data_IF_037230602642
#
_entry.id   IF_037230602642
#
_cell.length_a   1.000
_cell.length_b   1.000
_cell.length_c   1.000
_cell.angle_alpha   90.00
_cell.angle_beta   90.00
_cell.angle_gamma   90.00
#
_symmetry.space_group_name_H-M   'P 1'
#
loop_
_entity.id
_entity.type
_entity.pdbx_description
1 polymer ?
#
# COMPACT_ATOMS: atom_id res chain seq x y z
N UNK A 1 -25.77 -6.82 0.35
CA UNK A 1 -24.51 -6.00 -0.21
C UNK A 1 -23.27 -7.17 0.16
N UNK A 2 -22.92 -8.33 -0.45
CA UNK A 2 -21.73 -9.11 -0.41
C UNK A 2 -20.47 -7.98 0.09
N UNK A 3 -19.67 -9.02 1.13
CA UNK A 3 -18.34 -8.27 1.20
C UNK A 3 -17.45 -8.65 0.33
N UNK A 4 -17.00 -7.52 -0.18
CA UNK A 4 -15.58 -7.65 -1.69
C UNK A 4 -14.80 -9.21 -1.13
N UNK A 5 -14.82 -9.51 -2.16
CA UNK A 5 -13.49 -10.95 -2.00
C UNK A 5 -12.30 -10.33 -2.35
N UNK A 6 -11.30 -11.25 -1.29
CA UNK A 6 -9.81 -10.30 -1.24
C UNK A 6 -9.06 -10.31 -2.81
N UNK A 7 -9.67 -11.03 -3.91
CA UNK A 7 -9.27 -10.73 -5.24
C UNK A 7 -9.89 -9.20 -5.90
N UNK A 8 -11.34 -9.04 -5.56
CA UNK A 8 -11.93 -7.87 -5.63
C UNK A 8 -11.05 -6.46 -4.96
N UNK A 9 -10.45 -6.66 -3.57
CA UNK A 9 -9.60 -5.79 -2.97
C UNK A 9 -8.60 -5.64 -3.16
N UNK A 10 -7.53 -6.93 -4.26
CA UNK A 10 -6.68 -6.57 -4.38
C UNK A 10 -6.46 -5.74 -5.37
N UNK A 11 -7.53 -6.02 -6.49
CA UNK A 11 -7.76 -5.09 -7.73
C UNK A 11 -7.74 -3.96 -7.22
N UNK A 12 -8.73 -3.19 -6.27
CA UNK A 12 -8.99 -2.19 -6.22
C UNK A 12 -7.86 -1.53 -5.40
N UNK A 13 -6.40 -1.60 -4.69
CA UNK A 13 -5.60 -1.54 -4.06
C UNK A 13 -4.40 -1.10 -5.92
N UNK A 14 -4.52 -2.50 -6.11
CA UNK A 14 -3.42 -2.31 -7.40
C UNK A 14 -4.00 -0.57 -8.41
N UNK A 15 -4.91 -0.69 -8.49
CA UNK A 15 -5.70 0.51 -9.47
C UNK A 15 -5.16 2.21 -8.52
N UNK A 16 -5.71 2.10 -7.44
CA UNK A 16 -5.09 3.19 -6.85
C UNK A 16 -3.64 3.13 -6.01
N UNK A 17 -3.02 2.14 -6.33
CA UNK A 17 -1.28 2.26 -6.25
C UNK A 17 -1.03 2.66 -7.26
N UNK A 18 -1.21 2.24 -8.11
CA UNK A 18 -0.57 2.97 -9.73
C UNK A 18 -1.09 4.57 -9.69
N UNK A 19 -2.00 5.07 -9.56
CA UNK A 19 -2.53 6.72 -9.18
C UNK A 19 -1.93 6.79 -8.19
N UNK A 20 -1.56 6.39 -6.92
CA UNK A 20 -0.74 6.99 -5.94
C UNK A 20 0.93 7.40 -6.49
N UNK A 21 1.18 6.32 -7.64
CA UNK A 21 2.74 6.27 -7.65
C UNK A 21 3.18 6.93 -9.01
N UNK A 22 1.97 7.06 -9.42
CA UNK A 22 2.13 7.57 -11.08
C UNK A 22 3.08 6.82 -11.95
N UNK A 23 2.54 5.05 -11.64
CA UNK A 23 3.56 4.09 -12.24
C UNK A 23 2.63 3.61 -13.58
N UNK A 24 2.87 2.75 -14.66
CA UNK A 24 2.26 2.51 -15.55
C UNK A 24 0.41 1.61 -15.03
N UNK A 25 0.19 1.98 -15.94
CA UNK A 25 -1.39 0.94 -16.07
C UNK A 25 -1.37 -0.35 -16.05
N UNK A 26 -1.84 -1.31 -15.33
CA UNK A 26 -1.68 -2.73 -15.01
C UNK A 26 -2.23 -3.52 -15.89
N UNK A 27 -1.52 -4.38 -16.63
CA UNK A 27 -2.03 -5.44 -17.59
C UNK A 27 -2.39 -6.45 -16.78
N UNK A 28 -3.63 -6.92 -17.46
CA UNK A 28 -4.40 -8.08 -16.84
C UNK A 28 -3.47 -9.27 -17.74
N UNK A 29 -2.86 -10.36 -16.11
CA UNK A 29 -2.67 -11.62 -16.65
C UNK A 29 -3.70 -12.44 -15.93
N UNK A 30 -3.21 -14.00 -16.61
CA UNK A 30 -3.64 -15.10 -15.75
C UNK A 30 -3.89 -15.31 -14.53
N UNK A 31 -2.83 -14.85 -14.09
CA UNK A 31 -2.92 -14.82 -12.35
C UNK A 31 -2.96 -13.75 -11.67
N UNK A 32 -3.24 -12.56 -12.46
CA UNK A 32 -3.25 -11.19 -11.57
C UNK A 32 -2.85 -9.82 -12.50
N UNK A 33 -2.20 -9.18 -12.27
CA UNK A 33 -0.95 -8.01 -12.28
C UNK A 33 -0.24 -7.81 -12.86
N UNK A 34 0.65 -7.21 -13.80
CA UNK A 34 2.01 -6.71 -13.95
C UNK A 34 1.74 -5.54 -14.49
N UNK A 35 2.41 -4.59 -13.75
CA UNK A 35 2.76 -3.23 -13.11
C UNK A 35 4.36 -3.12 -13.93
N UNK A 36 4.72 -1.93 -14.63
CA UNK A 36 5.70 -1.11 -15.19
C UNK A 36 5.65 -0.03 -14.08
N UNK A 37 6.78 -0.43 -12.99
CA UNK A 37 7.10 0.46 -12.34
C UNK A 37 8.41 2.31 -12.66
N UNK A 38 8.97 1.49 -13.42
CA UNK A 38 10.17 2.63 -14.07
C UNK A 38 11.26 3.04 -12.75
N UNK A 39 11.22 2.48 -11.55
CA UNK A 39 11.78 2.96 -10.89
C UNK A 39 13.64 1.67 -10.51
N UNK A 40 14.74 2.73 -10.21
CA UNK A 40 15.72 1.20 -10.10
C UNK A 40 16.09 0.15 -9.02
N UNK A 41 15.08 0.73 -8.57
CA UNK A 41 14.69 -0.58 -6.94
C UNK A 41 13.99 -1.79 -7.25
N UNK A 42 12.62 -0.51 -8.13
CA UNK A 42 11.42 -1.57 -8.52
C UNK A 42 11.07 -1.31 -9.82
N UNK A 43 11.88 -2.01 -10.96
CA UNK A 43 11.82 -2.16 -12.40
C UNK A 43 10.09 -2.23 -12.73
N UNK A 44 9.76 -3.66 -12.17
CA UNK A 44 8.09 -3.98 -12.64
C UNK A 44 7.71 -4.63 -11.40
N UNK A 45 6.13 -5.02 -11.58
CA UNK A 45 5.43 -5.57 -10.24
C UNK A 45 4.72 -6.37 -10.65
N UNK A 46 4.78 -7.84 -9.97
CA UNK A 46 3.56 -8.52 -10.74
C UNK A 46 3.01 -8.62 -9.04
N UNK A 47 1.29 -9.15 -9.38
CA UNK A 47 0.51 -8.80 -7.86
C UNK A 47 -0.22 -9.83 -8.41
N UNK A 48 0.02 -10.95 -7.65
CA UNK A 48 -1.03 -12.46 -7.56
C UNK A 48 -2.48 -12.45 -5.83
N UNK A 49 -3.25 -12.03 -6.41
CA UNK A 49 -4.37 -12.17 -5.41
C UNK A 49 -4.76 -13.48 -4.91
N UNK A 50 -4.44 -14.54 -5.67
CA UNK A 50 -4.81 -15.79 -5.47
C UNK A 50 -3.51 -16.65 -6.17
N UNK A 51 -1.96 -16.90 -5.84
CA UNK A 51 -1.12 -16.97 -5.99
C UNK A 51 -1.21 -18.73 -5.69
N UNK A 52 -0.94 -19.25 -6.86
CA UNK A 52 -0.87 -20.92 -7.39
C UNK A 52 0.82 -21.13 -7.74
N UNK A 53 1.10 -22.73 -6.86
CA UNK A 53 3.10 -22.59 -7.31
C UNK A 53 3.15 -22.82 -8.74
N UNK A 54 2.39 -23.48 -9.68
CA UNK A 54 2.81 -23.17 -11.46
C UNK A 54 2.92 -22.05 -11.62
N UNK A 55 2.38 -20.60 -11.39
CA UNK A 55 1.90 -19.68 -11.93
C UNK A 55 3.00 -18.54 -11.22
N UNK A 56 3.40 -18.77 -10.09
CA UNK A 56 4.77 -18.21 -9.60
C UNK A 56 5.90 -19.06 -10.10
N UNK A 57 5.92 -20.49 -10.04
CA UNK A 57 7.61 -21.05 -10.33
C UNK A 57 7.55 -20.21 -12.08
N UNK A 58 6.85 -20.39 -12.79
CA UNK A 58 6.80 -19.67 -13.99
C UNK A 58 7.72 -17.99 -14.05
N UNK A 59 6.44 -17.76 -13.28
CA UNK A 59 7.12 -16.21 -13.30
C UNK A 59 8.52 -16.19 -12.93
N UNK A 60 8.92 -16.85 -11.62
CA UNK A 60 10.35 -17.14 -10.79
C UNK A 60 11.30 -17.30 -11.94
N UNK A 61 11.16 -18.30 -12.99
CA UNK A 61 12.03 -18.85 -13.73
C UNK A 61 11.90 -17.88 -15.05
N UNK A 62 10.83 -17.08 -15.66
CA UNK A 62 10.72 -16.07 -16.69
C UNK A 62 11.23 -15.00 -16.02
N UNK A 63 11.50 -14.89 -14.78
CA UNK A 63 12.52 -13.24 -14.11
C UNK A 63 13.86 -13.24 -14.69
N UNK A 64 14.03 -12.21 -15.06
CA UNK A 64 15.73 -12.14 -15.73
C UNK A 64 15.98 -10.66 -14.84
N UNK A 65 15.21 -9.76 -14.93
CA UNK A 65 15.08 -7.93 -14.68
C UNK A 65 15.52 -8.07 -13.43
N UNK A 66 16.67 -7.80 -12.55
CA UNK A 66 16.77 -7.05 -11.27
C UNK A 66 16.06 -6.03 -10.48
N UNK A 67 15.31 -5.83 -9.62
CA UNK A 67 14.29 -5.09 -9.19
C UNK A 67 13.03 -5.71 -9.74
N UNK A 68 12.44 -6.83 -10.12
CA UNK A 68 11.34 -7.05 -10.40
C UNK A 68 10.84 -7.54 -8.97
N UNK A 69 9.37 -6.94 -8.77
CA UNK A 69 8.79 -7.20 -7.55
C UNK A 69 7.73 -8.35 -7.53
N UNK A 70 7.67 -9.17 -6.78
CA UNK A 70 6.64 -10.48 -6.78
C UNK A 70 5.72 -9.74 -5.55
N UNK A 71 4.05 -9.45 -5.19
CA UNK A 71 3.25 -9.37 -4.43
C UNK A 71 2.49 -10.31 -4.13
N UNK A 72 2.71 -11.67 -3.15
CA UNK A 72 1.82 -13.16 -3.28
C UNK A 72 0.74 -12.97 -2.59
N UNK A 73 -0.75 -12.45 -2.43
CA UNK A 73 -1.79 -12.40 -1.27
C UNK A 73 -1.68 -13.41 -0.83
N UNK A 74 -0.62 -14.33 0.10
CA UNK A 74 -0.37 -15.43 0.72
C UNK A 74 0.15 -15.40 1.65
N UNK A 75 0.50 -16.18 2.74
CA UNK A 75 1.83 -16.58 3.63
C UNK A 75 2.99 -16.72 3.16
N UNK A 76 4.49 -16.51 4.17
CA UNK A 76 5.55 -16.74 3.16
C UNK A 76 5.85 -17.68 2.73
N UNK A 77 5.73 -18.73 4.03
CA UNK A 77 5.38 -19.86 4.42
C UNK A 77 4.85 -20.82 3.40
N UNK A 78 4.01 -20.44 3.07
CA UNK A 78 3.21 -21.30 2.08
C UNK A 78 3.95 -20.62 0.28
N UNK A 79 4.51 -19.89 -0.03
CA UNK A 79 5.49 -19.33 -1.15
C UNK A 79 6.73 -19.45 -1.30
N UNK A 80 7.17 -19.87 0.07
CA UNK A 80 9.11 -20.01 0.37
C UNK A 80 9.25 -21.22 -0.48
N UNK A 81 8.75 -22.22 -0.35
CA UNK A 81 9.08 -23.51 -1.61
C UNK A 81 8.75 -23.55 -3.09
N UNK A 82 8.31 -21.96 -3.21
CA UNK A 82 7.97 -21.88 -5.01
C UNK A 82 9.00 -21.06 -5.49
N UNK A 83 10.20 -20.68 -4.55
CA UNK A 83 10.76 -19.21 -5.34
C UNK A 83 12.24 -20.09 -5.01
N UNK A 84 13.20 -19.34 -6.62
CA UNK A 84 14.01 -19.86 -7.12
C UNK A 84 15.95 -19.05 -6.11
N UNK A 85 16.44 -19.11 -6.34
CA UNK A 85 17.53 -18.66 -6.25
C UNK A 85 17.96 -16.85 -6.69
N UNK A 86 18.16 -15.94 -6.32
CA UNK A 86 18.21 -14.58 -6.28
C UNK A 86 17.08 -13.69 -5.90
N UNK A 87 15.96 -14.49 -5.22
CA UNK A 87 14.84 -14.07 -5.31
C UNK A 87 15.02 -13.72 -3.16
N UNK A 88 14.64 -12.87 -2.71
CA UNK A 88 14.57 -11.86 -1.40
C UNK A 88 13.43 -11.27 -1.13
N UNK A 89 13.45 -11.77 0.76
CA UNK A 89 12.04 -11.55 0.97
C UNK A 89 12.37 -10.04 0.88
N UNK A 90 11.21 -8.82 1.14
CA UNK A 90 11.14 -7.93 1.74
C UNK A 90 10.01 -8.07 3.17
N UNK A 91 9.58 -7.15 3.93
CA UNK A 91 8.62 -7.27 5.26
C UNK A 91 7.41 -7.58 4.20
N UNK A 92 6.62 -8.51 4.86
CA UNK A 92 5.58 -8.79 5.16
C UNK A 92 4.54 -7.91 5.07
N UNK A 93 3.52 -8.09 4.22
CA UNK A 93 2.45 -6.86 4.15
C UNK A 93 1.05 -7.66 4.42
N UNK A 94 0.26 -6.45 5.03
CA UNK A 94 -1.12 -7.08 5.01
C UNK A 94 -2.36 -6.23 4.61
N UNK A 95 -2.50 -6.69 3.48
CA UNK A 95 -4.05 -6.01 2.98
C UNK A 95 -5.18 -5.95 4.35
N UNK A 96 -5.73 -4.24 4.10
CA UNK A 96 -6.24 -4.53 5.13
C UNK A 96 -7.50 -3.01 4.76
N UNK A 97 -8.98 -3.23 5.03
CA UNK A 97 -9.44 -2.31 4.90
C UNK A 97 -10.58 -1.84 5.83
N UNK A 98 -10.66 -0.33 5.63
CA UNK A 98 -11.55 0.39 6.58
C UNK A 98 -13.25 1.19 5.96
N UNK A 99 -14.15 1.15 6.39
CA UNK A 99 -15.50 1.48 6.07
C UNK A 99 -14.47 3.28 6.33
N UNK A 100 -15.45 4.07 5.03
CA UNK A 100 -14.40 5.68 5.31
C UNK A 100 -15.92 6.38 5.81
N UNK A 101 -15.79 7.29 6.69
CA UNK A 101 -16.41 8.14 7.36
C UNK A 101 -15.86 9.45 7.74
N UNK A 102 -16.85 10.71 7.79
CA UNK A 102 -16.32 12.01 8.01
C UNK A 102 -15.85 11.96 9.18
N UNK A 103 -14.51 12.58 8.98
CA UNK A 103 -13.52 12.40 10.34
C UNK A 103 -13.17 13.68 10.53
N UNK A 104 -12.76 14.12 11.89
CA UNK A 104 -12.36 15.79 12.09
C UNK A 104 -10.77 15.20 12.82
N UNK A 105 -10.31 15.79 12.37
CA UNK A 105 -8.40 15.54 12.23
C UNK A 105 -8.40 16.56 13.50
N UNK A 106 -7.38 16.03 14.35
CA UNK A 106 -7.08 17.30 16.02
C UNK A 106 -5.44 17.47 15.76
N UNK A 107 -5.12 18.18 15.48
CA UNK A 107 -3.72 18.62 14.93
C UNK A 107 -3.18 18.93 16.45
N UNK A 108 -2.24 18.00 16.77
CA UNK A 108 -1.40 18.33 18.39
C UNK A 108 -0.78 19.54 17.87
N UNK A 109 -0.63 20.48 19.58
CA UNK A 109 -0.07 21.53 19.95
C UNK A 109 1.99 21.48 19.06
N UNK A 110 1.64 22.22 18.82
CA UNK A 110 3.62 22.61 17.74
C UNK A 110 3.43 21.93 16.66
N UNK A 111 2.29 21.29 15.88
CA UNK A 111 2.63 21.07 14.21
C UNK A 111 1.14 21.88 13.73
N UNK A 112 1.91 21.77 12.03
CA UNK A 112 0.31 22.31 11.37
C UNK A 112 -0.06 20.97 10.67
N UNK A 113 -0.97 21.01 10.10
CA UNK A 113 -1.70 19.93 8.75
C UNK A 113 -1.73 20.69 7.54
N UNK A 114 -1.43 20.34 6.46
CA UNK A 114 -1.26 20.91 5.32
C UNK A 114 -1.86 19.74 4.26
N UNK A 115 -3.17 19.94 3.90
CA UNK A 115 -3.68 18.95 2.54
C UNK A 115 -3.86 19.39 1.19
N UNK A 116 -3.78 18.83 -0.19
CA UNK A 116 -3.89 19.66 -1.11
C UNK A 116 -4.02 17.94 -1.94
N UNK A 117 -4.31 18.34 -3.25
CA UNK A 117 -5.08 17.44 -4.32
C UNK A 117 -4.21 17.79 -5.58
N UNK A 118 -3.71 17.16 -6.17
CA UNK A 118 -2.31 16.80 -7.45
C UNK A 118 -2.87 15.86 -8.26
N UNK A 119 -3.31 15.30 -9.21
CA UNK A 119 -3.03 14.24 -10.24
C UNK A 119 -3.91 13.14 -9.71
N UNK A 120 -5.07 13.25 -9.65
CA UNK A 120 -5.73 12.35 -8.26
C UNK A 120 -5.99 11.65 -7.57
N UNK A 121 -4.83 12.31 -6.92
CA UNK A 121 -3.61 12.03 -5.06
C UNK A 121 -4.26 13.25 -4.52
N UNK A 122 -4.60 12.91 -3.17
CA UNK A 122 -4.85 14.10 -2.11
C UNK A 122 -3.25 13.58 -1.35
N UNK A 123 -2.18 14.80 -1.13
CA UNK A 123 -1.70 14.63 -0.26
C UNK A 123 -1.84 15.34 1.04
N UNK A 124 -1.31 14.90 2.25
CA UNK A 124 -0.77 15.03 3.51
C UNK A 124 0.74 15.55 4.19
N UNK A 125 0.72 16.86 4.75
CA UNK A 125 2.09 16.77 5.02
C UNK A 125 1.83 17.68 6.52
N UNK A 126 2.25 17.41 7.39
CA UNK A 126 2.74 17.68 8.82
C UNK A 126 4.04 18.25 9.16
N UNK A 127 3.98 19.68 9.29
CA UNK A 127 5.35 20.24 9.76
C UNK A 127 5.05 20.44 11.31
N UNK A 128 6.59 21.25 11.90
CA UNK A 128 6.40 21.41 13.32
C UNK A 128 5.96 22.92 13.37
N UNK A 129 5.98 23.48 14.10
CA UNK A 129 5.59 25.00 14.29
C UNK A 129 6.98 25.63 13.82
N UNK A 130 7.96 24.94 13.90
CA UNK A 130 9.37 25.86 12.78
C UNK A 130 9.45 25.55 11.58
N UNK A 131 8.26 24.81 11.09
CA UNK A 131 8.49 24.20 9.32
C UNK A 131 9.19 23.49 9.00
N UNK A 132 9.89 21.90 10.01
CA UNK A 132 10.47 21.24 9.57
C UNK A 132 9.57 20.07 9.38
N UNK A 133 9.58 18.96 8.48
CA UNK A 133 8.70 17.63 8.22
C UNK A 133 8.71 17.07 9.33
N UNK A 134 7.61 16.98 9.72
CA UNK A 134 7.30 15.61 11.14
C UNK A 134 6.76 14.44 10.03
N UNK A 135 5.46 14.50 9.42
CA UNK A 135 5.01 13.42 8.89
C UNK A 135 4.19 13.78 7.78
N UNK A 136 3.72 12.47 6.85
CA UNK A 136 3.21 12.86 5.43
C UNK A 136 2.51 11.31 5.32
N UNK A 137 1.59 11.61 3.99
CA UNK A 137 0.94 10.40 3.48
C UNK A 137 0.46 10.93 1.94
N UNK A 138 -0.41 10.04 1.63
CA UNK A 138 -1.46 9.97 0.45
C UNK A 138 -2.71 9.32 0.38
N UNK A 139 -3.21 9.57 -0.57
CA UNK A 139 -4.63 8.85 -0.63
C UNK A 139 -5.17 9.35 -2.58
N UNK A 140 -5.19 8.05 -2.83
CA UNK A 140 -5.66 7.76 -4.49
C UNK A 140 -6.79 6.98 -4.38
N UNK A 141 -8.24 8.29 -5.13
CA UNK A 141 -9.21 7.62 -5.00
C UNK A 141 -9.68 6.98 -6.43
N UNK A 142 -10.16 5.85 -6.45
CA UNK A 142 -10.72 5.05 -7.67
C UNK A 142 -11.84 4.56 -7.51
N UNK A 143 -13.17 5.16 -8.12
CA UNK A 143 -14.39 5.02 -7.75
C UNK A 143 -14.94 4.90 -6.23
N UNK A 144 -15.34 3.91 -5.42
CA UNK A 144 -15.94 3.98 -4.43
C UNK A 144 -14.71 3.49 -3.28
N UNK A 145 -13.16 3.46 -3.69
CA UNK A 145 -12.47 2.62 -2.72
C UNK A 145 -11.67 4.02 -3.17
N UNK A 146 -10.73 4.45 -2.01
CA UNK A 146 -9.51 5.11 -2.06
C UNK A 146 -8.05 4.38 -1.11
N UNK A 147 -6.93 4.29 -1.86
CA UNK A 147 -6.02 3.43 -1.46
C UNK A 147 -4.57 4.58 -0.45
N UNK A 148 -4.76 4.60 0.52
CA UNK A 148 -4.08 5.00 1.27
C UNK A 148 -2.46 4.25 1.37
N UNK A 149 -1.26 5.09 1.02
CA UNK A 149 -0.20 5.17 0.68
C UNK A 149 1.13 5.45 0.93
N UNK A 150 2.36 5.75 0.97
CA UNK A 150 3.70 6.46 1.97
C UNK A 150 3.36 6.96 3.03
N UNK A 151 2.68 6.12 4.00
CA UNK A 151 2.53 6.67 5.31
C UNK A 151 3.69 6.72 6.12
N UNK A 152 4.36 7.70 6.52
CA UNK A 152 5.25 7.84 7.41
C UNK A 152 5.32 9.23 7.88
N UNK A 153 6.17 8.98 9.64
CA UNK A 153 6.57 9.81 10.40
C UNK A 153 8.06 10.08 10.64
N UNK A 154 8.56 11.47 10.48
CA UNK A 154 9.98 11.27 11.08
C UNK A 154 10.19 10.20 12.01
N UNK A 155 11.28 9.61 12.38
CA UNK A 155 11.95 9.07 13.35
C UNK A 155 11.47 9.85 14.75
N UNK A 156 12.21 10.92 14.52
CA UNK A 156 12.05 12.24 15.81
C UNK A 156 10.88 12.67 16.00
N UNK A 157 10.32 12.43 15.43
CA UNK A 157 8.30 12.60 15.78
C UNK A 157 7.61 11.90 16.32
N UNK A 158 8.40 10.18 16.23
CA UNK A 158 7.06 9.20 16.71
C UNK A 158 6.50 9.00 17.62
N UNK A 159 5.38 8.15 18.03
CA UNK A 159 4.68 8.56 19.13
C UNK A 159 4.50 9.49 19.86
N UNK A 160 3.90 10.53 19.05
CA UNK A 160 3.55 11.69 18.77
C UNK A 160 1.61 11.77 18.48
N UNK A 161 1.18 10.74 17.87
CA UNK A 161 0.23 10.65 17.36
C UNK A 161 -0.01 11.14 16.14
N UNK A 162 0.91 11.37 15.09
CA UNK A 162 0.79 12.14 13.58
C UNK A 162 0.55 11.11 13.11
N UNK A 163 0.90 9.69 12.88
CA UNK A 163 0.36 8.65 12.21
C UNK A 163 -1.36 8.95 11.83
N UNK A 164 -1.69 8.61 13.47
CA UNK A 164 -2.88 8.70 13.74
C UNK A 164 -3.42 9.79 12.94
N UNK A 165 -3.15 11.44 12.87
CA UNK A 165 -3.30 12.33 12.45
C UNK A 165 -3.59 12.29 10.96
N UNK A 166 -2.52 11.82 10.38
CA UNK A 166 -1.92 11.08 8.41
C UNK A 166 -3.10 10.93 8.67
N UNK A 167 -3.35 9.59 8.88
CA UNK A 167 -4.48 8.54 8.94
C UNK A 167 -6.04 9.29 8.58
N UNK A 168 -6.43 9.45 9.61
CA UNK A 168 -7.47 10.43 9.71
C UNK A 168 -7.84 11.26 9.25
N UNK A 169 -6.91 12.36 8.77
CA UNK A 169 -7.17 13.50 7.44
C UNK A 169 -7.33 12.88 5.83
N UNK A 170 -6.60 11.66 5.51
CA UNK A 170 -6.96 10.87 4.61
C UNK A 170 -7.81 10.03 4.31
N UNK A 171 -8.78 9.60 5.29
CA UNK A 171 -10.21 9.00 5.65
C UNK A 171 -11.07 9.78 5.19
N UNK A 172 -10.81 11.40 6.13
CA UNK A 172 -11.49 12.16 5.74
C UNK A 172 -11.99 12.67 4.49
N UNK A 173 -10.77 12.51 3.80
CA UNK A 173 -10.67 13.02 2.35
C UNK A 173 -11.16 12.83 1.35
N UNK A 174 -10.84 10.93 1.25
CA UNK A 174 -11.42 9.92 0.56
C UNK A 174 -13.18 9.87 0.63
N UNK A 175 -13.38 10.10 1.92
CA UNK A 175 -14.82 10.28 2.59
C UNK A 175 -15.62 11.20 1.66
N UNK A 176 -14.92 12.17 2.04
CA UNK A 176 -15.77 13.76 1.14
C UNK A 176 -15.40 13.36 -0.83
N UNK A 177 -14.22 12.73 -0.91
CA UNK A 177 -14.63 12.68 -2.04
C UNK A 177 -15.27 11.25 -2.77
N UNK A 178 -16.37 10.87 -2.12
CA UNK A 178 -17.43 9.89 -2.26
C UNK A 178 -17.12 8.40 -1.92
N UNK A 179 -15.73 8.11 -1.47
CA UNK A 179 -15.03 6.96 -1.45
C UNK A 179 -16.01 6.25 -0.18
N UNK A 180 -16.39 5.17 0.00
CA UNK A 180 -17.06 4.67 0.80
C UNK A 180 -16.18 3.52 1.55
N UNK A 181 -14.80 2.56 1.00
CA UNK A 181 -13.69 1.96 1.54
C UNK A 181 -12.40 2.41 1.41
N UNK A 182 -11.72 2.63 2.76
CA UNK A 182 -10.21 2.33 2.29
C UNK A 182 -9.81 1.25 2.26
N UNK A 183 -8.40 1.07 1.71
CA UNK A 183 -7.64 0.07 1.65
C UNK A 183 -6.39 0.45 1.73
N UNK A 184 -5.36 -0.39 2.29
CA UNK A 184 -3.79 -0.28 2.04
C UNK A 184 -3.40 -1.36 2.74
N UNK A 185 -2.01 -1.65 2.11
CA UNK A 185 -1.48 -2.68 2.43
C UNK A 185 -0.40 -2.07 3.93
N UNK A 186 -0.28 -2.80 4.78
CA UNK A 186 0.80 -2.73 6.04
C UNK A 186 1.84 -3.04 6.04
N UNK A 187 2.54 -2.87 6.49
CA UNK A 187 4.10 -3.37 7.07
C UNK A 187 3.80 -3.86 8.58
N UNK A 188 4.54 -4.54 9.11
CA UNK A 188 4.04 -5.13 10.65
C UNK A 188 3.70 -4.21 11.36
N UNK A 189 5.24 -3.31 11.63
CA UNK A 189 4.93 -1.88 12.24
C UNK A 189 3.74 -1.10 11.91
N UNK A 190 3.33 -0.46 10.70
CA UNK A 190 1.89 -0.24 10.44
C UNK A 190 0.13 -0.69 10.92
N UNK A 191 0.69 -2.17 10.79
CA UNK A 191 -0.19 -2.60 11.24
C UNK A 191 -0.64 -2.95 12.54
N UNK A 192 -0.28 -2.53 13.30
CA UNK A 192 -0.62 -2.24 14.88
C UNK A 192 -1.30 -0.66 15.01
N UNK A 193 -0.80 0.14 14.36
CA UNK A 193 -1.46 1.34 14.16
C UNK A 193 -2.55 1.55 13.74
N UNK A 194 -2.71 0.67 12.55
CA UNK A 194 -3.96 0.37 11.96
C UNK A 194 -5.42 -0.09 12.09
N UNK A 195 -4.85 -0.94 12.53
CA UNK A 195 -5.97 -1.92 13.74
C UNK A 195 -6.07 -0.95 14.87
N UNK A 196 -5.81 -0.30 15.41
CA UNK A 196 -6.04 0.79 16.04
C UNK A 196 -6.87 1.99 16.03
N UNK A 197 -6.75 2.07 14.64
CA UNK A 197 -7.56 2.98 14.12
C UNK A 197 -8.73 2.19 13.23
N UNK A 198 -9.00 1.03 13.35
CA UNK A 198 -10.43 0.42 13.06
C UNK A 198 -10.41 -0.38 11.92
N UNK A 199 -8.58 -0.56 11.37
CA UNK A 199 -8.66 -0.92 9.66
C UNK A 199 -8.97 -2.82 10.48
N UNK A 200 -9.79 -3.73 9.13
CA UNK A 200 -9.36 -4.72 9.56
C UNK A 200 -8.71 -5.62 8.24
N UNK A 201 -7.67 -6.68 8.69
CA UNK A 201 -6.72 -7.68 8.13
C UNK A 201 -7.93 -8.34 7.19
N UNK A 202 -7.51 -8.12 6.11
CA UNK A 202 -8.63 -8.75 4.68
C UNK A 202 -7.55 -10.53 4.62
N UNK A 203 -5.76 -10.10 3.71
CA UNK A 203 -5.29 -10.97 3.62
C UNK A 203 -3.48 -11.02 3.86
N UNK A 204 -2.66 -11.65 4.27
CA UNK A 204 -1.79 -11.55 4.11
C UNK A 204 -0.98 -11.61 2.75
N UNK A 205 0.34 -10.88 2.66
CA UNK A 205 1.32 -10.53 1.37
C UNK A 205 2.30 -10.65 1.80
N UNK A 206 3.06 -11.51 1.08
CA UNK A 206 4.47 -11.94 0.57
C UNK A 206 4.95 -11.41 0.19
N UNK A 207 5.77 -10.12 0.19
CA UNK A 207 6.88 -9.18 -0.90
C UNK A 207 8.15 -9.93 -1.08
N UNK A 208 8.38 -9.91 -1.98
CA UNK A 208 9.70 -10.40 -2.73
C UNK A 208 10.39 -9.55 -3.96
N UNK A 209 11.45 -9.53 -3.81
CA UNK A 209 12.34 -9.22 -5.32
C UNK A 209 13.54 -9.63 -5.49
N UNK A 210 13.39 -9.59 -6.95
CA UNK A 210 14.34 -10.40 -7.68
C UNK A 210 15.76 -9.32 -7.73
N UNK A 211 17.06 -10.16 -6.75
CA UNK A 211 18.21 -9.62 -6.80
C UNK A 211 19.63 -10.66 -6.83
N UNK A 212 19.67 -11.26 -7.75
CA UNK A 212 20.63 -11.85 -7.98
C UNK A 212 22.04 -11.47 -7.75
N UNK A 213 23.09 -12.55 -7.02
CA UNK A 213 24.46 -11.57 -7.29
C UNK A 213 24.56 -10.37 -5.90
N UNK A 214 23.53 -10.40 -5.38
CA UNK A 214 23.76 -9.78 -4.00
C UNK A 214 23.84 -10.30 -2.79
#
# INVERSE_FOLDING_TARGET
>A
MDEPTVNELVRAWVEGWIVSRGAADPVDEPWGWSVDVGQPKQVARHVLPDPVEADVRKLVAATTAPGTWLKLFADEDTVRPWLGPGWRYDLPGYLMTVPLAAERPVVPAGYTLTGWWRGGVFRVLVRTGDGHYAARGQLAVTGATAVADQIETDPGHRRRGLGSLVMRALRDAGHRAGATTGILVATPEGRALYSALGWSVRAPMASLFYAPGA
#
